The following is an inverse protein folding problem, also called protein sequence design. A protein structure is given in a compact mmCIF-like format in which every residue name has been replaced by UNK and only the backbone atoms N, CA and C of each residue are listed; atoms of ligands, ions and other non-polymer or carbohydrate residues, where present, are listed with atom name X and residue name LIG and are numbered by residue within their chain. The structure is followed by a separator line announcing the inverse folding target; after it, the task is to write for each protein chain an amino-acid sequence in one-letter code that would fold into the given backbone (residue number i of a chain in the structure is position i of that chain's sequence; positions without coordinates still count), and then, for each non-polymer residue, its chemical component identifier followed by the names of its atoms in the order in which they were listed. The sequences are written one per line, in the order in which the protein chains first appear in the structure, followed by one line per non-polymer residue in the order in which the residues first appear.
data_IF_385045810396
#
_entry.id   IF_385045810396
#
_cell.length_a   1.000
_cell.length_b   1.000
_cell.length_c   1.000
_cell.angle_alpha   90.00
_cell.angle_beta   90.00
_cell.angle_gamma   90.00
#
_symmetry.space_group_name_H-M   'P 1'
#
loop_
_entity.id
_entity.type
_entity.pdbx_description
1 polymer ?
2 non-polymer ?
3 non-polymer ?
4 water ?
#
# COMPACT_ATOMS: atom_id res chain seq x y z
N UNK A 10 17.74 -6.95 4.20
CA UNK A 10 16.95 -7.50 3.08
C UNK A 10 15.44 -7.51 3.32
N UNK A 11 14.70 -6.98 2.33
CA UNK A 11 13.24 -7.11 2.26
C UNK A 11 13.00 -8.59 1.91
N UNK A 12 12.08 -9.32 2.60
CA UNK A 12 11.94 -10.75 2.26
C UNK A 12 11.32 -11.00 0.86
N UNK A 13 11.71 -12.13 0.26
CA UNK A 13 11.10 -12.68 -0.94
C UNK A 13 9.66 -13.09 -0.58
N UNK A 14 8.78 -13.24 -1.57
CA UNK A 14 7.41 -13.66 -1.28
C UNK A 14 7.37 -15.09 -0.76
N UNK A 15 6.37 -15.44 0.06
CA UNK A 15 6.21 -16.83 0.54
C UNK A 15 5.45 -17.76 -0.40
N UNK A 16 4.70 -17.19 -1.34
CA UNK A 16 3.91 -17.98 -2.30
C UNK A 16 4.70 -18.72 -3.38
N UNK A 17 3.98 -19.51 -4.21
CA UNK A 17 4.66 -20.30 -5.27
C UNK A 17 5.14 -19.54 -6.51
N UNK A 18 4.66 -18.32 -6.74
CA UNK A 18 5.00 -17.64 -7.98
C UNK A 18 6.20 -16.73 -7.80
N UNK A 19 7.05 -16.65 -8.83
CA UNK A 19 8.04 -15.59 -8.97
C UNK A 19 7.30 -14.25 -9.17
N UNK A 20 7.99 -13.16 -8.82
CA UNK A 20 7.42 -11.83 -8.78
C UNK A 20 8.18 -10.87 -9.71
N UNK A 21 7.40 -10.16 -10.54
CA UNK A 21 7.89 -9.09 -11.39
C UNK A 21 7.50 -7.75 -10.83
N UNK A 22 8.15 -6.69 -11.29
CA UNK A 22 7.78 -5.35 -10.87
C UNK A 22 8.01 -4.39 -12.00
N UNK A 23 7.09 -3.42 -12.19
CA UNK A 23 7.32 -2.33 -13.14
C UNK A 23 6.59 -1.09 -12.63
N UNK A 24 6.84 0.09 -13.26
CA UNK A 24 6.12 1.31 -12.92
C UNK A 24 5.23 1.73 -14.07
N UNK A 25 4.06 2.28 -13.74
CA UNK A 25 3.16 2.82 -14.78
C UNK A 25 2.70 4.21 -14.41
N UNK A 26 2.87 5.16 -15.35
CA UNK A 26 2.32 6.49 -15.21
C UNK A 26 1.42 6.82 -16.39
N UNK A 27 0.11 7.02 -16.13
CA UNK A 27 -0.84 7.38 -17.19
C UNK A 27 -2.05 8.17 -16.66
N UNK A 28 -2.36 9.36 -17.19
CA UNK A 28 -1.52 10.16 -18.07
C UNK A 28 -0.26 10.70 -17.36
N UNK A 29 0.49 11.57 -18.05
CA UNK A 29 1.74 12.11 -17.55
C UNK A 29 1.56 13.28 -16.53
N UNK A 30 0.30 13.72 -16.25
CA UNK A 30 0.04 14.95 -15.47
C UNK A 30 -0.04 14.67 -13.97
N UNK A 31 -0.12 15.73 -13.15
CA UNK A 31 -0.30 15.66 -11.70
C UNK A 31 -1.69 15.07 -11.36
N UNK A 32 -2.56 14.90 -12.37
CA UNK A 32 -3.90 14.34 -12.22
C UNK A 32 -4.01 12.95 -12.76
N UNK A 33 -2.96 12.46 -13.43
CA UNK A 33 -2.92 11.09 -13.92
C UNK A 33 -2.68 10.11 -12.82
N UNK A 34 -2.65 8.80 -13.19
CA UNK A 34 -2.29 7.72 -12.29
C UNK A 34 -0.79 7.42 -12.34
N UNK A 35 -0.16 7.30 -11.14
CA UNK A 35 1.18 6.76 -10.97
C UNK A 35 1.06 5.55 -10.00
N UNK A 36 1.49 4.38 -10.47
CA UNK A 36 1.55 3.20 -9.60
C UNK A 36 2.82 2.34 -9.85
N UNK A 37 3.22 1.58 -8.84
CA UNK A 37 4.19 0.50 -8.98
C UNK A 37 3.40 -0.81 -9.02
N UNK A 38 3.57 -1.61 -10.09
CA UNK A 38 2.86 -2.87 -10.25
C UNK A 38 3.78 -4.04 -9.80
N UNK A 39 3.25 -4.93 -8.95
CA UNK A 39 3.88 -6.21 -8.56
C UNK A 39 2.97 -7.29 -9.11
N UNK A 40 3.55 -8.31 -9.73
CA UNK A 40 2.70 -9.24 -10.48
C UNK A 40 3.40 -10.59 -10.58
N UNK A 41 2.61 -11.70 -10.77
CA UNK A 41 3.24 -13.00 -11.01
C UNK A 41 4.04 -12.98 -12.29
N UNK A 42 5.31 -13.40 -12.26
CA UNK A 42 6.17 -13.33 -13.46
C UNK A 42 6.49 -14.74 -14.02
N UNK A 43 6.73 -14.84 -15.34
CA UNK A 43 7.14 -16.13 -15.92
C UNK A 43 8.64 -16.40 -15.72
N UNK A 44 9.45 -15.33 -15.49
CA UNK A 44 10.92 -15.43 -15.41
C UNK A 44 11.49 -14.98 -14.09
N UNK A 45 12.60 -15.62 -13.71
CA UNK A 45 13.23 -15.31 -12.43
C UNK A 45 14.71 -14.89 -12.58
N UNK A 46 15.17 -14.52 -13.80
CA UNK A 46 16.57 -14.14 -13.99
C UNK A 46 16.74 -12.65 -14.33
N UNK A 47 15.75 -11.84 -13.99
CA UNK A 47 15.87 -10.41 -14.20
C UNK A 47 16.59 -9.80 -13.03
N UNK A 48 17.20 -8.61 -13.22
CA UNK A 48 17.81 -7.86 -12.13
C UNK A 48 16.72 -7.51 -11.13
N UNK A 49 17.04 -7.43 -9.83
CA UNK A 49 16.09 -7.04 -8.78
C UNK A 49 15.68 -5.58 -8.95
N UNK A 50 14.59 -5.19 -8.30
CA UNK A 50 14.01 -3.85 -8.45
C UNK A 50 14.68 -2.88 -7.49
N UNK A 51 15.12 -1.75 -8.00
CA UNK A 51 15.70 -0.70 -7.16
C UNK A 51 14.61 -0.14 -6.21
N UNK A 52 14.87 -0.12 -4.88
CA UNK A 52 13.85 0.13 -3.84
C UNK A 52 13.37 1.58 -3.85
N UNK A 53 14.30 2.54 -3.80
CA UNK A 53 13.95 3.94 -3.85
C UNK A 53 14.66 4.49 -5.12
N UNK A 54 13.95 4.72 -6.24
CA UNK A 54 14.64 4.90 -7.52
C UNK A 54 15.17 6.30 -7.88
N UNK A 55 14.93 7.33 -7.05
CA UNK A 55 15.33 8.71 -7.39
C UNK A 55 15.79 9.45 -6.15
N UNK A 56 16.76 10.35 -6.32
CA UNK A 56 17.35 11.13 -5.23
C UNK A 56 16.33 12.02 -4.54
N UNK A 57 15.32 12.49 -5.27
CA UNK A 57 14.33 13.42 -4.72
C UNK A 57 13.46 12.75 -3.67
N UNK A 58 13.28 11.41 -3.73
CA UNK A 58 12.55 10.69 -2.67
C UNK A 58 13.28 10.81 -1.29
N UNK A 59 14.62 10.77 -1.32
CA UNK A 59 15.48 11.00 -0.15
C UNK A 59 15.44 12.42 0.36
N UNK A 60 15.40 13.43 -0.53
CA UNK A 60 15.12 14.82 -0.17
C UNK A 60 13.78 14.97 0.53
N UNK A 61 12.73 14.34 -0.01
CA UNK A 61 11.43 14.29 0.61
C UNK A 61 11.37 13.56 1.93
N UNK A 62 12.10 12.44 2.06
CA UNK A 62 12.15 11.75 3.36
C UNK A 62 12.76 12.66 4.45
N UNK A 63 13.76 13.44 4.05
CA UNK A 63 14.49 14.40 4.88
C UNK A 63 13.54 15.50 5.44
N UNK A 64 12.68 16.08 4.56
CA UNK A 64 11.62 17.01 4.97
C UNK A 64 10.61 16.33 5.93
N UNK A 65 10.15 15.09 5.62
CA UNK A 65 9.23 14.36 6.51
C UNK A 65 9.85 14.16 7.93
N UNK A 66 11.18 13.94 8.01
CA UNK A 66 11.89 13.78 9.29
C UNK A 66 12.11 15.09 10.03
N UNK A 67 11.94 16.23 9.34
CA UNK A 67 12.19 17.56 9.88
C UNK A 67 13.66 17.86 10.07
N UNK A 68 14.52 17.17 9.30
CA UNK A 68 15.98 17.37 9.30
C UNK A 68 16.37 18.24 8.08
N UNK A 69 17.64 18.66 8.01
CA UNK A 69 18.15 19.47 6.90
C UNK A 69 18.22 18.64 5.63
N UNK A 70 18.02 19.30 4.46
CA UNK A 70 18.11 18.74 3.09
C UNK A 70 19.26 17.73 2.90
N UNK A 71 20.49 18.06 3.39
CA UNK A 71 21.71 17.25 3.30
C UNK A 71 21.63 15.88 4.03
N UNK A 72 20.72 15.74 5.01
CA UNK A 72 20.38 14.43 5.60
C UNK A 72 19.82 13.51 4.50
N UNK A 73 19.12 14.10 3.52
CA UNK A 73 18.66 13.41 2.31
C UNK A 73 19.78 12.73 1.58
N UNK A 74 20.83 13.51 1.26
CA UNK A 74 22.10 13.03 0.70
C UNK A 74 22.73 11.86 1.51
N UNK A 75 22.61 11.88 2.85
CA UNK A 75 23.09 10.79 3.72
C UNK A 75 22.20 9.53 3.62
N UNK A 76 20.86 9.70 3.66
CA UNK A 76 19.89 8.60 3.44
C UNK A 76 20.11 7.95 2.07
N UNK A 77 20.41 8.79 1.05
CA UNK A 77 20.70 8.30 -0.28
C UNK A 77 21.96 7.44 -0.29
N UNK A 78 23.08 7.92 0.30
CA UNK A 78 24.30 7.10 0.46
C UNK A 78 24.02 5.74 1.16
N UNK A 79 23.19 5.74 2.20
CA UNK A 79 22.85 4.53 2.97
C UNK A 79 21.95 3.56 2.23
N UNK A 80 20.99 4.08 1.43
CA UNK A 80 19.86 3.30 0.92
C UNK A 80 19.65 3.32 -0.59
N UNK A 81 20.36 4.21 -1.29
CA UNK A 81 20.15 4.50 -2.71
C UNK A 81 20.52 3.40 -3.69
N UNK A 82 21.20 2.33 -3.21
CA UNK A 82 21.65 1.22 -4.07
C UNK A 82 20.85 -0.07 -3.72
N UNK A 83 20.06 0.00 -2.64
CA UNK A 83 19.26 -1.09 -2.11
C UNK A 83 18.19 -1.55 -3.12
N UNK A 84 18.02 -2.87 -3.23
CA UNK A 84 17.02 -3.45 -4.12
C UNK A 84 15.96 -4.16 -3.31
N UNK A 85 14.91 -4.62 -3.99
CA UNK A 85 13.84 -5.39 -3.40
C UNK A 85 13.64 -6.61 -4.29
N UNK A 86 13.37 -7.82 -3.71
CA UNK A 86 13.37 -9.05 -4.54
C UNK A 86 12.16 -9.25 -5.47
N UNK A 87 12.04 -8.39 -6.50
CA UNK A 87 11.08 -8.54 -7.61
C UNK A 87 11.85 -8.34 -8.90
N UNK A 88 11.57 -9.17 -9.87
CA UNK A 88 12.26 -9.10 -11.18
C UNK A 88 11.76 -7.89 -11.95
N UNK A 89 12.65 -6.91 -12.15
CA UNK A 89 12.31 -5.63 -12.81
C UNK A 89 11.90 -5.90 -14.28
N UNK A 90 10.69 -5.48 -14.69
CA UNK A 90 10.14 -5.57 -16.06
C UNK A 90 10.08 -6.98 -16.62
N UNK A 91 10.06 -7.98 -15.76
CA UNK A 91 9.92 -9.37 -16.16
C UNK A 91 8.59 -9.56 -16.93
N UNK A 92 8.48 -10.45 -17.93
CA UNK A 92 7.14 -10.73 -18.49
C UNK A 92 6.19 -11.29 -17.42
N UNK A 93 4.91 -10.93 -17.52
CA UNK A 93 3.83 -11.43 -16.67
C UNK A 93 3.65 -12.92 -16.87
N UNK A 94 3.41 -13.66 -15.80
CA UNK A 94 3.12 -15.10 -15.92
C UNK A 94 1.81 -15.32 -16.71
N UNK A 95 1.86 -15.95 -17.91
CA UNK A 95 0.64 -16.05 -18.73
C UNK A 95 -0.30 -17.15 -18.26
N UNK A 96 -1.53 -17.09 -18.76
CA UNK A 96 -2.52 -18.18 -18.73
C UNK A 96 -3.31 -18.32 -17.45
N UNK A 97 -3.51 -17.21 -16.74
CA UNK A 97 -4.27 -17.17 -15.49
C UNK A 97 -4.81 -15.75 -15.24
N UNK A 98 -6.10 -15.66 -14.86
CA UNK A 98 -6.70 -14.41 -14.40
C UNK A 98 -6.42 -14.22 -12.91
N UNK A 99 -5.78 -13.07 -12.59
CA UNK A 99 -5.32 -12.72 -11.25
C UNK A 99 -6.24 -11.73 -10.56
N UNK A 100 -6.60 -11.93 -9.25
CA UNK A 100 -7.29 -10.86 -8.51
C UNK A 100 -6.39 -9.63 -8.32
N UNK A 101 -6.99 -8.45 -8.03
CA UNK A 101 -6.27 -7.19 -7.97
C UNK A 101 -6.43 -6.52 -6.65
N UNK A 102 -5.29 -6.11 -6.08
CA UNK A 102 -5.23 -5.28 -4.90
C UNK A 102 -4.73 -3.92 -5.34
N UNK A 103 -5.46 -2.86 -4.97
CA UNK A 103 -4.90 -1.50 -5.05
C UNK A 103 -4.37 -1.20 -3.64
N UNK A 104 -3.17 -0.68 -3.53
CA UNK A 104 -2.51 -0.49 -2.23
C UNK A 104 -2.23 1.03 -2.01
N UNK A 105 -2.57 1.57 -0.78
CA UNK A 105 -2.39 2.98 -0.44
C UNK A 105 -1.34 3.19 0.63
N UNK A 106 -0.34 4.04 0.33
CA UNK A 106 0.79 4.24 1.23
C UNK A 106 0.44 5.27 2.33
N UNK A 107 1.25 5.31 3.39
CA UNK A 107 1.10 6.25 4.49
C UNK A 107 1.63 7.64 4.20
N UNK A 108 1.42 8.55 5.18
CA UNK A 108 1.99 9.87 5.21
C UNK A 108 3.52 9.78 5.24
N UNK A 109 4.18 10.54 4.39
CA UNK A 109 5.64 10.51 4.32
C UNK A 109 6.18 9.36 3.48
N UNK A 110 5.31 8.43 3.03
CA UNK A 110 5.80 7.30 2.21
C UNK A 110 5.61 7.63 0.75
N UNK A 111 5.63 6.62 -0.11
CA UNK A 111 5.44 6.72 -1.56
C UNK A 111 5.28 5.30 -2.08
N UNK A 112 5.14 5.11 -3.40
CA UNK A 112 4.65 3.81 -3.92
C UNK A 112 5.55 2.60 -3.64
N UNK A 113 6.88 2.81 -3.43
CA UNK A 113 7.87 1.73 -3.48
C UNK A 113 8.07 1.13 -2.09
N UNK A 114 7.48 1.77 -1.02
CA UNK A 114 7.89 1.47 0.36
C UNK A 114 7.12 0.31 1.05
N UNK A 115 6.33 -0.39 0.29
CA UNK A 115 5.54 -1.50 0.83
C UNK A 115 5.69 -2.69 -0.10
N UNK A 116 6.92 -2.89 -0.61
CA UNK A 116 7.27 -4.04 -1.44
C UNK A 116 7.22 -5.37 -0.69
N UNK A 117 7.50 -5.43 0.63
CA UNK A 117 7.39 -6.74 1.34
C UNK A 117 5.95 -7.27 1.21
N UNK A 118 4.94 -6.40 1.44
CA UNK A 118 3.50 -6.70 1.24
C UNK A 118 3.19 -7.03 -0.25
N UNK A 119 3.60 -6.15 -1.17
CA UNK A 119 3.30 -6.23 -2.61
C UNK A 119 3.85 -7.47 -3.28
N UNK A 120 5.14 -7.78 -3.00
CA UNK A 120 5.82 -9.02 -3.43
C UNK A 120 5.11 -10.23 -2.81
N UNK A 121 4.80 -10.19 -1.50
CA UNK A 121 4.18 -11.39 -0.92
C UNK A 121 2.84 -11.71 -1.58
N UNK A 122 1.99 -10.70 -1.74
CA UNK A 122 0.70 -10.88 -2.44
C UNK A 122 0.93 -11.39 -3.86
N UNK A 123 1.84 -10.74 -4.65
CA UNK A 123 2.15 -11.18 -6.02
C UNK A 123 2.63 -12.63 -6.09
N UNK A 124 3.51 -13.07 -5.17
CA UNK A 124 3.96 -14.48 -5.10
C UNK A 124 2.81 -15.48 -4.89
N UNK A 125 1.65 -15.01 -4.36
CA UNK A 125 0.46 -15.85 -4.18
C UNK A 125 -0.57 -15.71 -5.32
N UNK A 126 -0.24 -14.92 -6.35
CA UNK A 126 -1.07 -14.83 -7.56
C UNK A 126 -1.96 -13.61 -7.60
N UNK A 127 -1.57 -12.52 -6.88
CA UNK A 127 -2.28 -11.25 -7.00
C UNK A 127 -1.51 -10.37 -7.95
N UNK A 128 -2.22 -9.49 -8.72
CA UNK A 128 -1.57 -8.30 -9.25
C UNK A 128 -1.80 -7.18 -8.21
N UNK A 129 -0.76 -6.39 -7.92
CA UNK A 129 -0.80 -5.36 -6.88
C UNK A 129 -0.44 -4.01 -7.50
N UNK A 130 -1.34 -3.05 -7.40
CA UNK A 130 -1.14 -1.69 -7.89
C UNK A 130 -0.93 -0.78 -6.69
N UNK A 131 0.32 -0.45 -6.44
CA UNK A 131 0.70 0.39 -5.34
C UNK A 131 0.74 1.81 -5.92
N UNK A 132 -0.28 2.58 -5.54
CA UNK A 132 -0.43 3.94 -6.04
C UNK A 132 0.53 4.91 -5.37
N UNK A 133 0.97 5.91 -6.12
CA UNK A 133 1.67 7.03 -5.54
C UNK A 133 0.70 8.22 -5.52
N UNK A 134 0.44 8.75 -4.31
CA UNK A 134 -0.56 9.82 -4.21
C UNK A 134 0.03 11.19 -4.53
N UNK A 135 -0.80 12.05 -5.17
CA UNK A 135 -0.40 13.39 -5.57
C UNK A 135 -1.09 14.43 -4.69
N UNK A 136 -1.46 14.05 -3.45
CA UNK A 136 -2.20 14.91 -2.52
C UNK A 136 -1.24 15.65 -1.60
N UNK A 137 0.08 15.53 -1.83
CA UNK A 137 1.17 16.10 -1.01
C UNK A 137 1.27 15.40 0.36
N UNK A 138 0.71 14.15 0.48
CA UNK A 138 0.95 13.27 1.62
C UNK A 138 2.19 12.40 1.40
N UNK A 139 2.61 12.22 0.12
CA UNK A 139 3.85 11.48 -0.15
C UNK A 139 5.05 12.37 0.24
N UNK A 140 6.18 11.80 0.78
CA UNK A 140 7.44 12.53 0.98
C UNK A 140 7.81 13.27 -0.30
N UNK A 141 7.74 12.56 -1.42
CA UNK A 141 7.93 13.16 -2.72
C UNK A 141 7.14 12.34 -3.73
N UNK A 142 6.77 12.97 -4.84
CA UNK A 142 6.25 12.29 -6.04
C UNK A 142 6.60 13.17 -7.27
N UNK A 143 6.36 12.65 -8.49
CA UNK A 143 6.63 13.43 -9.68
C UNK A 143 5.62 13.13 -10.77
N UNK A 144 5.65 13.98 -11.78
CA UNK A 144 4.76 13.95 -12.95
C UNK A 144 5.43 14.93 -13.94
N UNK A 145 4.74 15.22 -15.05
CA UNK A 145 5.27 16.05 -16.13
C UNK A 145 4.27 17.15 -16.43
N UNK A 146 4.78 18.37 -16.70
CA UNK A 146 3.99 19.58 -16.87
C UNK A 146 3.11 19.51 -18.11
N UNK A 147 3.60 18.81 -19.14
CA UNK A 147 2.91 18.70 -20.41
C UNK A 147 3.57 17.62 -21.24
N UNK A 148 3.11 17.44 -22.49
CA UNK A 148 3.56 16.33 -23.33
C UNK A 148 5.04 16.41 -23.63
N UNK A 149 5.53 17.61 -23.96
CA UNK A 149 6.96 17.86 -24.24
C UNK A 149 7.86 17.42 -23.08
N UNK A 150 7.53 17.87 -21.84
CA UNK A 150 8.27 17.51 -20.61
C UNK A 150 8.33 15.99 -20.37
N UNK A 151 7.22 15.28 -20.65
CA UNK A 151 7.08 13.84 -20.53
C UNK A 151 8.05 13.13 -21.48
N UNK A 152 8.04 13.54 -22.76
CA UNK A 152 8.91 13.07 -23.85
C UNK A 152 10.40 13.08 -23.49
N UNK A 153 10.91 14.24 -23.05
CA UNK A 153 12.33 14.41 -22.69
C UNK A 153 12.65 13.97 -21.25
N UNK A 154 11.65 13.52 -20.50
CA UNK A 154 11.85 13.08 -19.12
C UNK A 154 12.23 14.19 -18.15
N UNK A 155 11.71 15.41 -18.40
CA UNK A 155 11.84 16.51 -17.47
C UNK A 155 10.78 16.43 -16.35
N UNK A 156 11.17 15.82 -15.20
CA UNK A 156 10.27 15.58 -14.05
C UNK A 156 9.93 16.86 -13.29
N UNK A 157 8.66 17.03 -12.86
CA UNK A 157 8.32 18.04 -11.88
C UNK A 157 8.06 17.33 -10.57
N UNK A 158 8.75 17.76 -9.52
CA UNK A 158 8.64 17.15 -8.21
C UNK A 158 7.66 17.90 -7.31
N UNK A 159 6.88 17.14 -6.55
CA UNK A 159 5.93 17.65 -5.57
C UNK A 159 6.32 17.05 -4.22
N UNK A 160 6.49 17.88 -3.19
CA UNK A 160 7.01 17.44 -1.89
C UNK A 160 5.94 17.50 -0.82
N UNK A 161 6.09 16.71 0.27
CA UNK A 161 5.23 16.70 1.45
C UNK A 161 4.84 18.09 1.90
N UNK A 162 3.54 18.31 2.14
CA UNK A 162 3.03 19.55 2.72
C UNK A 162 3.01 19.40 4.26
N UNK A 163 3.66 20.35 4.94
CA UNK A 163 3.54 20.51 6.41
C UNK A 163 2.28 21.31 6.74
N UNK A 164 1.48 20.84 7.70
CA UNK A 164 0.25 21.60 8.04
C UNK A 164 0.42 22.41 9.30
N UNK A 165 -0.32 23.53 9.42
CA UNK A 165 -0.55 24.19 10.69
C UNK A 165 -1.64 23.38 11.41
N UNK A 166 -1.73 23.50 12.76
CA UNK A 166 -2.79 22.90 13.58
C UNK A 166 -4.18 23.24 13.03
N UNK A 167 -4.39 24.49 12.59
CA UNK A 167 -5.63 25.04 12.01
C UNK A 167 -6.06 24.35 10.74
N UNK A 168 -5.09 23.84 9.93
CA UNK A 168 -5.32 23.15 8.65
C UNK A 168 -5.60 21.65 8.80
N UNK A 169 -5.23 21.03 9.94
CA UNK A 169 -5.27 19.56 10.18
C UNK A 169 -6.57 18.92 9.75
N UNK A 170 -7.71 19.30 10.36
CA UNK A 170 -8.99 18.63 10.12
C UNK A 170 -9.36 18.68 8.66
N UNK A 171 -9.47 19.92 8.14
CA UNK A 171 -9.90 20.20 6.80
C UNK A 171 -8.99 19.60 5.72
N UNK A 172 -7.67 19.78 5.80
CA UNK A 172 -6.76 19.35 4.73
C UNK A 172 -6.55 17.84 4.74
N UNK A 173 -6.40 17.22 5.92
CA UNK A 173 -6.35 15.73 5.96
C UNK A 173 -7.59 15.11 5.34
N UNK A 174 -8.77 15.72 5.52
CA UNK A 174 -10.00 15.20 4.90
C UNK A 174 -10.00 15.42 3.37
N UNK A 175 -9.53 16.59 2.88
CA UNK A 175 -9.35 16.86 1.44
C UNK A 175 -8.44 15.81 0.80
N UNK A 176 -7.36 15.47 1.51
CA UNK A 176 -6.37 14.52 1.05
C UNK A 176 -6.92 13.10 1.02
N UNK A 177 -7.67 12.65 2.07
CA UNK A 177 -8.18 11.28 2.06
C UNK A 177 -9.20 11.10 0.89
N UNK A 178 -9.91 12.18 0.55
CA UNK A 178 -10.87 12.15 -0.55
C UNK A 178 -10.16 12.08 -1.91
N UNK A 179 -9.12 12.91 -2.13
CA UNK A 179 -8.25 12.78 -3.30
C UNK A 179 -7.61 11.36 -3.41
N UNK A 180 -7.10 10.84 -2.30
CA UNK A 180 -6.53 9.50 -2.23
C UNK A 180 -7.56 8.45 -2.69
N UNK A 181 -8.80 8.52 -2.18
CA UNK A 181 -9.84 7.59 -2.64
C UNK A 181 -10.10 7.72 -4.15
N UNK A 182 -10.20 8.98 -4.67
CA UNK A 182 -10.35 9.20 -6.12
C UNK A 182 -9.18 8.61 -6.93
N UNK A 183 -7.96 8.78 -6.43
CA UNK A 183 -6.74 8.16 -6.97
C UNK A 183 -6.78 6.63 -6.97
N UNK A 184 -7.35 6.02 -5.92
CA UNK A 184 -7.55 4.56 -5.93
C UNK A 184 -8.54 4.13 -6.95
N UNK A 185 -9.68 4.84 -7.06
CA UNK A 185 -10.67 4.53 -8.10
C UNK A 185 -10.13 4.70 -9.52
N UNK A 186 -9.34 5.77 -9.76
CA UNK A 186 -8.79 6.03 -11.10
C UNK A 186 -7.77 4.94 -11.50
N UNK A 187 -6.94 4.51 -10.55
CA UNK A 187 -5.97 3.43 -10.75
C UNK A 187 -6.68 2.16 -11.10
N UNK A 188 -7.77 1.82 -10.37
CA UNK A 188 -8.62 0.68 -10.71
C UNK A 188 -9.15 0.76 -12.14
N UNK A 189 -9.79 1.89 -12.51
CA UNK A 189 -10.29 2.08 -13.87
C UNK A 189 -9.19 1.95 -14.93
N UNK A 190 -7.99 2.47 -14.64
CA UNK A 190 -6.87 2.33 -15.57
C UNK A 190 -6.51 0.87 -15.78
N UNK A 191 -6.32 0.10 -14.70
CA UNK A 191 -5.96 -1.31 -14.84
C UNK A 191 -7.08 -2.09 -15.53
N UNK A 192 -8.35 -1.84 -15.17
CA UNK A 192 -9.47 -2.50 -15.85
C UNK A 192 -9.51 -2.19 -17.34
N UNK A 193 -9.12 -0.94 -17.72
CA UNK A 193 -9.12 -0.58 -19.16
C UNK A 193 -7.98 -1.25 -19.91
N UNK A 194 -6.80 -1.34 -19.26
CA UNK A 194 -5.67 -2.09 -19.78
C UNK A 194 -6.03 -3.58 -19.92
N UNK A 195 -6.73 -4.17 -18.91
CA UNK A 195 -7.26 -5.54 -18.98
C UNK A 195 -8.19 -5.73 -20.20
N UNK A 196 -9.16 -4.82 -20.35
CA UNK A 196 -10.09 -4.82 -21.48
C UNK A 196 -9.48 -4.19 -22.75
N UNK A 197 -8.14 -4.25 -22.86
CA UNK A 197 -7.33 -4.08 -24.06
C UNK A 197 -6.98 -2.69 -24.56
N UNK A 198 -7.44 -1.61 -23.88
CA UNK A 198 -7.22 -0.22 -24.30
C UNK A 198 -5.71 0.10 -24.42
N UNK A 199 -5.25 0.65 -25.57
CA UNK A 199 -3.84 1.03 -25.68
C UNK A 199 -3.54 2.24 -24.79
N UNK A 200 -2.54 2.11 -23.96
CA UNK A 200 -2.12 3.13 -23.01
C UNK A 200 -0.61 3.28 -23.26
N UNK A 201 -0.14 4.50 -23.58
CA UNK A 201 1.31 4.76 -23.68
C UNK A 201 1.82 5.21 -22.32
N UNK A 202 2.56 4.33 -21.62
CA UNK A 202 3.20 4.66 -20.36
C UNK A 202 4.05 5.94 -20.49
N UNK A 203 3.83 6.94 -19.59
CA UNK A 203 4.61 8.21 -19.60
C UNK A 203 6.07 7.94 -19.25
N UNK A 204 6.30 6.76 -18.65
CA UNK A 204 7.62 6.23 -18.31
C UNK A 204 8.09 5.30 -19.41
N UNK A 205 9.29 5.53 -19.94
CA UNK A 205 9.84 4.72 -21.02
C UNK A 205 10.50 3.49 -20.43
N UNK A 206 9.71 2.41 -20.23
CA UNK A 206 10.15 1.17 -19.57
C UNK A 206 9.88 -0.05 -20.47
N UNK A 207 10.73 -1.08 -20.40
CA UNK A 207 10.62 -2.23 -21.32
C UNK A 207 9.61 -3.29 -20.80
N UNK A 208 8.41 -2.83 -20.44
CA UNK A 208 7.29 -3.70 -20.07
C UNK A 208 6.12 -3.32 -20.96
N UNK A 209 5.71 -4.20 -21.87
CA UNK A 209 4.54 -3.93 -22.72
C UNK A 209 3.26 -4.18 -21.93
N UNK A 210 2.42 -3.13 -21.80
CA UNK A 210 1.19 -3.19 -21.03
C UNK A 210 0.17 -4.13 -21.66
N UNK A 211 0.36 -4.47 -22.95
CA UNK A 211 -0.47 -5.42 -23.70
C UNK A 211 -0.49 -6.82 -23.10
N UNK A 212 0.60 -7.20 -22.42
CA UNK A 212 0.71 -8.43 -21.63
C UNK A 212 -0.38 -8.57 -20.59
N UNK A 213 -0.91 -7.42 -20.11
CA UNK A 213 -1.91 -7.36 -19.06
C UNK A 213 -3.36 -7.54 -19.60
N UNK A 214 -3.54 -7.53 -20.93
CA UNK A 214 -4.86 -7.81 -21.52
C UNK A 214 -5.35 -9.16 -21.02
N UNK A 215 -6.62 -9.22 -20.58
CA UNK A 215 -7.33 -10.44 -20.17
C UNK A 215 -6.65 -11.21 -19.05
N UNK A 216 -5.89 -10.48 -18.20
CA UNK A 216 -5.12 -11.06 -17.11
C UNK A 216 -5.67 -10.77 -15.70
N UNK A 217 -6.69 -9.90 -15.59
CA UNK A 217 -7.28 -9.45 -14.31
C UNK A 217 -8.56 -10.20 -14.07
N UNK A 218 -8.76 -10.73 -12.85
CA UNK A 218 -10.03 -11.33 -12.49
C UNK A 218 -10.93 -10.15 -12.03
N UNK A 219 -11.82 -9.69 -12.92
CA UNK A 219 -12.37 -8.33 -12.90
C UNK A 219 -13.29 -8.00 -11.73
N UNK A 220 -13.96 -8.99 -11.14
CA UNK A 220 -14.76 -8.78 -9.94
C UNK A 220 -13.97 -9.09 -8.61
N UNK A 221 -12.70 -9.49 -8.71
CA UNK A 221 -11.92 -9.89 -7.55
C UNK A 221 -10.95 -8.78 -7.23
N UNK A 222 -11.54 -7.68 -6.70
CA UNK A 222 -10.85 -6.43 -6.41
C UNK A 222 -10.87 -6.08 -4.93
N UNK A 223 -9.72 -5.76 -4.36
CA UNK A 223 -9.64 -5.30 -2.98
C UNK A 223 -8.77 -4.08 -2.86
N UNK A 224 -8.97 -3.32 -1.78
CA UNK A 224 -8.15 -2.15 -1.47
C UNK A 224 -7.47 -2.44 -0.11
N UNK A 225 -6.13 -2.22 -0.03
CA UNK A 225 -5.33 -2.38 1.20
C UNK A 225 -4.49 -1.11 1.39
N UNK A 226 -4.23 -0.74 2.64
CA UNK A 226 -3.33 0.38 2.83
C UNK A 226 -2.90 0.55 4.27
N UNK A 227 -1.79 1.29 4.45
CA UNK A 227 -1.22 1.46 5.79
C UNK A 227 -1.39 2.89 6.28
N UNK A 228 -1.85 3.03 7.55
CA UNK A 228 -1.90 4.30 8.29
C UNK A 228 -2.85 5.31 7.59
N UNK A 229 -2.29 6.38 6.94
CA UNK A 229 -3.11 7.25 6.08
C UNK A 229 -3.78 6.40 4.98
N UNK A 230 -3.03 5.42 4.49
CA UNK A 230 -3.57 4.45 3.55
C UNK A 230 -4.72 3.60 4.04
N UNK A 231 -4.81 3.41 5.36
CA UNK A 231 -5.84 2.59 6.00
C UNK A 231 -7.12 3.38 6.06
N UNK A 232 -7.04 4.72 6.28
CA UNK A 232 -8.19 5.65 6.11
C UNK A 232 -8.62 5.67 4.63
N UNK A 233 -7.66 5.60 3.70
CA UNK A 233 -7.93 5.62 2.25
C UNK A 233 -8.71 4.40 1.87
N UNK A 234 -8.39 3.23 2.48
CA UNK A 234 -9.17 2.01 2.32
C UNK A 234 -10.63 2.29 2.59
N UNK A 235 -10.94 2.90 3.73
CA UNK A 235 -12.32 3.09 4.22
C UNK A 235 -13.03 4.10 3.36
N UNK A 236 -12.38 5.23 3.06
CA UNK A 236 -12.98 6.23 2.16
C UNK A 236 -13.30 5.59 0.79
N UNK A 237 -12.31 4.84 0.20
CA UNK A 237 -12.41 4.23 -1.13
C UNK A 237 -13.61 3.24 -1.18
N UNK A 238 -13.74 2.36 -0.19
CA UNK A 238 -14.89 1.46 -0.06
C UNK A 238 -16.20 2.22 -0.03
N UNK A 239 -16.30 3.34 0.72
CA UNK A 239 -17.62 4.03 0.85
C UNK A 239 -18.03 4.66 -0.50
N UNK A 240 -17.04 4.91 -1.34
CA UNK A 240 -17.25 5.66 -2.60
C UNK A 240 -17.24 4.75 -3.82
N UNK A 241 -16.74 3.54 -3.76
CA UNK A 241 -16.53 2.78 -5.01
C UNK A 241 -16.85 1.34 -4.70
N UNK A 242 -18.00 0.90 -5.17
CA UNK A 242 -18.44 -0.44 -4.80
C UNK A 242 -17.83 -1.53 -5.69
N UNK A 243 -16.93 -1.13 -6.63
CA UNK A 243 -16.09 -2.08 -7.40
C UNK A 243 -15.11 -2.80 -6.46
N UNK A 244 -14.64 -2.11 -5.40
CA UNK A 244 -13.83 -2.79 -4.37
C UNK A 244 -14.73 -3.65 -3.49
N UNK A 245 -14.45 -4.96 -3.37
CA UNK A 245 -15.33 -5.93 -2.69
C UNK A 245 -15.02 -6.10 -1.22
N UNK A 246 -13.77 -5.75 -0.81
CA UNK A 246 -13.38 -5.78 0.59
C UNK A 246 -12.20 -4.89 0.75
N UNK A 247 -11.90 -4.52 1.99
CA UNK A 247 -10.71 -3.76 2.36
C UNK A 247 -9.98 -4.26 3.59
N UNK A 248 -8.68 -4.00 3.64
CA UNK A 248 -7.81 -4.34 4.78
C UNK A 248 -7.09 -3.09 5.13
N UNK A 249 -7.32 -2.59 6.36
CA UNK A 249 -6.70 -1.38 6.87
C UNK A 249 -5.57 -1.80 7.81
N UNK A 250 -4.31 -1.50 7.41
CA UNK A 250 -3.14 -1.86 8.21
C UNK A 250 -2.79 -0.71 9.10
N UNK A 251 -2.98 -0.86 10.43
CA UNK A 251 -2.77 0.21 11.41
C UNK A 251 -3.35 1.54 10.90
N UNK A 252 -4.64 1.55 10.56
CA UNK A 252 -5.34 2.74 10.02
C UNK A 252 -5.19 3.95 10.96
N UNK A 253 -4.83 5.10 10.39
CA UNK A 253 -4.97 6.37 11.06
C UNK A 253 -6.31 6.98 10.64
N UNK A 254 -7.28 7.02 11.58
CA UNK A 254 -8.68 7.30 11.28
C UNK A 254 -9.03 8.78 11.20
N UNK A 255 -8.18 9.67 11.77
CA UNK A 255 -8.35 11.13 11.78
C UNK A 255 -8.84 11.75 10.44
N UNK A 256 -8.31 11.42 9.24
CA UNK A 256 -8.80 12.11 8.00
C UNK A 256 -10.26 11.94 7.64
N UNK A 257 -10.91 10.86 8.09
CA UNK A 257 -12.28 10.52 7.65
C UNK A 257 -13.34 11.52 8.09
N UNK A 258 -14.30 11.83 7.21
CA UNK A 258 -15.43 12.68 7.61
C UNK A 258 -16.42 11.85 8.42
N UNK A 259 -17.27 12.50 9.23
CA UNK A 259 -18.24 11.82 10.09
C UNK A 259 -19.21 10.97 9.31
N UNK A 260 -19.43 11.34 8.04
CA UNK A 260 -20.41 10.71 7.18
C UNK A 260 -20.02 9.29 6.75
N UNK A 261 -18.71 8.98 6.61
CA UNK A 261 -18.25 7.72 5.99
C UNK A 261 -18.55 6.49 6.85
N UNK A 262 -18.54 6.66 8.19
CA UNK A 262 -18.58 5.54 9.16
C UNK A 262 -19.75 4.60 9.00
N UNK A 263 -20.93 5.11 8.65
CA UNK A 263 -22.14 4.32 8.47
C UNK A 263 -22.32 3.85 6.99
N UNK A 264 -21.29 4.04 6.14
CA UNK A 264 -21.45 3.95 4.67
C UNK A 264 -20.43 2.96 4.06
N UNK A 265 -20.07 1.89 4.79
CA UNK A 265 -19.07 0.94 4.27
C UNK A 265 -19.77 -0.45 4.22
N UNK A 266 -20.46 -0.79 3.13
CA UNK A 266 -21.12 -2.12 3.09
C UNK A 266 -20.15 -3.30 2.96
N UNK A 267 -18.93 -3.07 2.47
CA UNK A 267 -17.97 -4.16 2.19
C UNK A 267 -17.32 -4.76 3.45
N UNK A 268 -16.98 -6.07 3.45
CA UNK A 268 -16.14 -6.59 4.55
C UNK A 268 -14.85 -5.75 4.75
N UNK A 269 -14.46 -5.57 6.03
CA UNK A 269 -13.29 -4.73 6.39
C UNK A 269 -12.57 -5.36 7.56
N UNK A 270 -11.24 -5.47 7.41
CA UNK A 270 -10.32 -6.12 8.34
C UNK A 270 -9.34 -5.05 8.84
N UNK A 271 -9.32 -4.83 10.17
CA UNK A 271 -8.29 -3.96 10.77
C UNK A 271 -7.17 -4.84 11.31
N UNK A 272 -5.93 -4.63 10.80
CA UNK A 272 -4.72 -5.30 11.34
C UNK A 272 -3.90 -4.25 12.00
N UNK A 273 -3.76 -4.36 13.34
CA UNK A 273 -3.11 -3.28 14.09
C UNK A 273 -1.76 -3.68 14.67
N UNK A 274 -0.92 -2.68 14.89
CA UNK A 274 0.26 -2.89 15.71
C UNK A 274 -0.14 -2.71 17.18
N UNK A 275 0.59 -3.35 18.08
CA UNK A 275 0.37 -3.13 19.51
C UNK A 275 0.63 -1.68 19.98
N UNK A 276 1.72 -1.05 19.52
CA UNK A 276 2.18 0.18 20.17
C UNK A 276 1.70 1.46 19.50
N UNK A 277 1.22 1.41 18.26
CA UNK A 277 0.64 2.62 17.64
C UNK A 277 -0.67 3.07 18.24
N UNK A 278 -1.59 2.13 18.53
CA UNK A 278 -3.01 2.48 18.68
C UNK A 278 -3.35 3.24 19.98
N UNK A 279 -4.45 3.99 19.94
CA UNK A 279 -4.87 4.83 21.06
C UNK A 279 -6.38 4.89 21.05
N UNK A 280 -7.02 5.17 22.22
CA UNK A 280 -8.50 5.18 22.26
C UNK A 280 -9.22 5.99 21.17
N UNK A 281 -8.90 7.30 20.95
CA UNK A 281 -9.60 8.10 19.91
C UNK A 281 -9.68 7.35 18.56
N UNK A 282 -8.57 6.72 18.17
CA UNK A 282 -8.44 5.98 16.92
C UNK A 282 -9.24 4.68 16.93
N UNK A 283 -9.20 3.89 18.03
CA UNK A 283 -9.97 2.64 18.19
C UNK A 283 -11.47 2.91 18.17
N UNK A 284 -11.93 3.97 18.85
CA UNK A 284 -13.34 4.38 18.89
C UNK A 284 -13.85 4.62 17.45
N UNK A 285 -13.05 5.33 16.63
CA UNK A 285 -13.33 5.56 15.21
C UNK A 285 -13.45 4.22 14.43
N UNK A 286 -12.53 3.27 14.65
CA UNK A 286 -12.65 1.94 14.02
C UNK A 286 -13.98 1.27 14.41
N UNK A 287 -14.34 1.37 15.68
CA UNK A 287 -15.53 0.73 16.21
C UNK A 287 -16.82 1.38 15.65
N UNK A 288 -16.74 2.68 15.23
CA UNK A 288 -17.83 3.37 14.54
C UNK A 288 -18.09 2.74 13.16
N UNK A 289 -17.11 1.99 12.58
CA UNK A 289 -17.36 1.26 11.33
C UNK A 289 -18.19 0.00 11.55
N UNK A 290 -18.45 -0.38 12.80
CA UNK A 290 -19.09 -1.66 13.11
C UNK A 290 -20.58 -1.46 13.12
N UNK A 291 -21.30 -2.43 12.55
CA UNK A 291 -22.77 -2.51 12.48
C UNK A 291 -23.14 -4.00 12.42
N UNK A 292 -24.30 -4.48 13.01
CA UNK A 292 -24.55 -5.95 13.03
C UNK A 292 -24.64 -6.61 11.64
N UNK A 293 -25.09 -5.85 10.64
CA UNK A 293 -25.18 -6.37 9.28
C UNK A 293 -23.82 -6.43 8.54
N UNK A 294 -22.79 -5.74 9.08
CA UNK A 294 -21.50 -5.62 8.42
C UNK A 294 -20.47 -6.60 8.95
N UNK A 295 -19.61 -7.07 8.04
CA UNK A 295 -18.53 -8.01 8.33
C UNK A 295 -17.26 -7.22 8.67
N UNK A 296 -16.80 -7.37 9.94
CA UNK A 296 -15.67 -6.66 10.52
C UNK A 296 -14.84 -7.60 11.34
N UNK A 297 -13.53 -7.46 11.21
CA UNK A 297 -12.53 -8.26 11.92
C UNK A 297 -11.44 -7.31 12.37
N UNK A 298 -10.82 -7.61 13.50
CA UNK A 298 -9.71 -6.82 14.04
C UNK A 298 -8.77 -7.73 14.77
N UNK A 299 -7.47 -7.58 14.48
CA UNK A 299 -6.39 -8.29 15.18
C UNK A 299 -5.29 -7.28 15.45
N UNK A 300 -4.49 -7.57 16.51
CA UNK A 300 -3.34 -6.77 16.91
C UNK A 300 -2.13 -7.69 16.96
N UNK A 301 -1.04 -7.25 16.32
CA UNK A 301 0.21 -8.03 16.35
C UNK A 301 0.96 -7.67 17.62
N UNK A 302 1.19 -8.66 18.54
CA UNK A 302 1.92 -8.44 19.79
C UNK A 302 3.35 -8.02 19.50
N UNK A 303 3.86 -7.08 20.28
CA UNK A 303 5.25 -6.62 20.24
C UNK A 303 5.57 -5.80 19.01
N UNK A 304 4.52 -5.33 18.26
CA UNK A 304 4.77 -4.59 17.01
C UNK A 304 4.54 -3.08 17.11
N UNK A 305 5.20 -2.35 16.21
CA UNK A 305 5.15 -0.89 16.10
C UNK A 305 4.56 -0.51 14.75
N UNK A 306 4.09 0.75 14.61
CA UNK A 306 3.50 1.26 13.41
C UNK A 306 4.25 0.91 12.09
N UNK A 307 5.58 0.97 12.14
CA UNK A 307 6.44 0.80 10.96
C UNK A 307 6.67 -0.65 10.56
N UNK A 308 6.17 -1.63 11.35
CA UNK A 308 6.29 -3.06 11.01
C UNK A 308 5.64 -3.40 9.66
N UNK A 309 4.70 -2.56 9.22
CA UNK A 309 3.97 -2.78 7.96
C UNK A 309 4.74 -2.24 6.77
N UNK A 310 5.72 -1.36 7.02
CA UNK A 310 6.49 -0.74 5.94
C UNK A 310 7.90 -1.34 5.82
N UNK A 311 8.51 -1.20 4.62
CA UNK A 311 9.79 -1.80 4.27
C UNK A 311 10.97 -1.33 5.09
N UNK A 312 10.89 -0.11 5.65
CA UNK A 312 11.99 0.34 6.49
C UNK A 312 12.20 -0.52 7.77
N UNK A 313 11.27 -1.43 8.11
CA UNK A 313 11.43 -2.39 9.22
C UNK A 313 12.52 -3.41 8.84
N UNK A 314 12.81 -3.56 7.53
CA UNK A 314 13.87 -4.46 7.08
C UNK A 314 15.16 -3.76 6.70
N UNK A 315 15.16 -2.43 6.56
CA UNK A 315 16.29 -1.69 5.99
C UNK A 315 17.48 -1.47 6.91
N UNK A 316 17.31 -1.66 8.25
CA UNK A 316 18.39 -1.45 9.24
C UNK A 316 18.59 -2.69 10.16
N UNK A 317 19.68 -2.69 10.93
CA UNK A 317 19.94 -3.71 11.96
C UNK A 317 18.93 -3.69 13.10
N UNK A 318 18.90 -4.81 13.88
CA UNK A 318 17.89 -5.03 14.94
C UNK A 318 17.90 -3.95 15.99
N UNK A 319 19.09 -3.57 16.49
CA UNK A 319 19.25 -2.61 17.57
C UNK A 319 18.93 -1.17 17.10
N UNK A 320 19.51 -0.71 15.96
CA UNK A 320 19.25 0.63 15.43
C UNK A 320 17.77 0.73 15.05
N UNK A 321 17.25 -0.34 14.43
CA UNK A 321 15.84 -0.49 14.11
C UNK A 321 14.92 -0.23 15.29
N UNK A 322 15.20 -0.87 16.45
CA UNK A 322 14.40 -0.69 17.67
C UNK A 322 14.49 0.75 18.20
N UNK A 323 15.70 1.35 18.18
CA UNK A 323 15.96 2.76 18.56
C UNK A 323 15.17 3.77 17.71
N UNK A 324 15.15 3.57 16.37
CA UNK A 324 14.48 4.43 15.40
C UNK A 324 12.94 4.18 15.30
N UNK A 325 12.43 3.22 16.12
CA UNK A 325 11.04 2.74 16.11
C UNK A 325 10.63 2.16 14.73
N UNK A 326 11.61 1.62 13.94
CA UNK A 326 11.33 0.91 12.69
C UNK A 326 11.00 -0.56 13.02
N UNK A 327 11.45 -1.00 14.21
CA UNK A 327 11.30 -2.38 14.63
C UNK A 327 10.67 -2.43 16.02
N UNK A 328 9.88 -3.47 16.26
CA UNK A 328 9.29 -3.73 17.58
C UNK A 328 10.05 -4.81 18.34
N UNK A 329 9.47 -5.31 19.43
CA UNK A 329 10.01 -6.45 20.17
C UNK A 329 9.90 -7.72 19.33
N UNK A 330 8.86 -7.80 18.49
CA UNK A 330 8.65 -8.90 17.58
C UNK A 330 9.66 -8.86 16.42
N UNK A 331 10.09 -10.04 15.95
CA UNK A 331 10.80 -10.14 14.68
C UNK A 331 9.97 -9.58 13.48
N UNK A 332 10.58 -8.73 12.63
CA UNK A 332 9.91 -8.08 11.50
C UNK A 332 9.38 -9.08 10.47
N UNK A 333 10.12 -10.19 10.22
CA UNK A 333 9.65 -11.18 9.25
C UNK A 333 8.51 -11.91 9.88
N UNK A 334 8.62 -12.28 11.20
CA UNK A 334 7.50 -12.88 11.95
C UNK A 334 6.24 -12.00 11.83
N UNK A 335 6.37 -10.69 12.14
CA UNK A 335 5.24 -9.74 12.14
C UNK A 335 4.57 -9.64 10.78
N UNK A 336 5.38 -9.39 9.70
CA UNK A 336 4.82 -9.22 8.35
C UNK A 336 4.21 -10.53 7.84
N UNK A 337 4.78 -11.70 8.18
CA UNK A 337 4.21 -13.01 7.82
C UNK A 337 2.80 -13.15 8.38
N UNK A 338 2.60 -12.81 9.65
CA UNK A 338 1.28 -12.78 10.27
C UNK A 338 0.31 -11.85 9.53
N UNK A 339 0.75 -10.62 9.20
CA UNK A 339 -0.09 -9.64 8.53
C UNK A 339 -0.46 -10.12 7.11
N UNK A 340 0.54 -10.62 6.34
CA UNK A 340 0.33 -11.09 4.96
C UNK A 340 -0.51 -12.34 4.91
N UNK A 341 -0.27 -13.32 5.81
CA UNK A 341 -1.06 -14.57 5.83
C UNK A 341 -2.49 -14.36 6.29
N UNK A 342 -2.72 -13.58 7.38
CA UNK A 342 -4.08 -13.17 7.79
C UNK A 342 -4.78 -12.38 6.67
N UNK A 343 -4.05 -11.54 5.91
CA UNK A 343 -4.62 -10.81 4.76
C UNK A 343 -5.09 -11.74 3.68
N UNK A 344 -4.25 -12.72 3.27
CA UNK A 344 -4.60 -13.73 2.26
C UNK A 344 -5.80 -14.55 2.61
N UNK A 345 -5.93 -14.98 3.87
CA UNK A 345 -7.13 -15.73 4.30
C UNK A 345 -8.37 -14.83 4.17
N UNK A 346 -8.30 -13.56 4.63
CA UNK A 346 -9.42 -12.63 4.50
C UNK A 346 -9.82 -12.36 3.05
N UNK A 347 -8.83 -12.10 2.17
CA UNK A 347 -9.07 -11.87 0.72
C UNK A 347 -9.70 -13.14 0.11
N UNK A 348 -9.24 -14.34 0.48
CA UNK A 348 -9.82 -15.58 -0.04
C UNK A 348 -11.31 -15.66 0.29
N UNK A 349 -11.66 -15.35 1.54
CA UNK A 349 -13.01 -15.39 2.07
C UNK A 349 -13.92 -14.38 1.31
N UNK A 350 -13.50 -13.13 1.19
CA UNK A 350 -14.40 -12.09 0.72
C UNK A 350 -14.25 -11.77 -0.76
N UNK A 351 -13.23 -12.33 -1.42
CA UNK A 351 -13.16 -12.29 -2.86
C UNK A 351 -13.65 -13.58 -3.50
N UNK A 352 -13.78 -14.63 -2.70
CA UNK A 352 -14.24 -15.93 -3.20
C UNK A 352 -13.17 -16.62 -4.03
N UNK A 353 -11.92 -16.62 -3.53
CA UNK A 353 -10.80 -17.26 -4.20
C UNK A 353 -10.77 -18.78 -3.97
N UNK A 354 -10.26 -19.55 -4.95
CA UNK A 354 -10.21 -21.02 -4.87
C UNK A 354 -8.76 -21.45 -4.75
N UNK A 355 -8.14 -20.93 -3.71
CA UNK A 355 -6.75 -21.18 -3.33
C UNK A 355 -6.73 -21.87 -1.95
N UNK A 356 -5.56 -21.93 -1.31
CA UNK A 356 -5.38 -22.66 -0.05
C UNK A 356 -5.17 -21.66 1.09
N UNK A 357 -5.62 -20.41 0.91
CA UNK A 357 -5.39 -19.32 1.88
C UNK A 357 -6.22 -19.48 3.17
N UNK A 358 -7.32 -20.26 3.08
CA UNK A 358 -8.13 -20.62 4.24
C UNK A 358 -7.32 -21.44 5.26
N UNK A 359 -6.12 -21.99 4.86
CA UNK A 359 -5.17 -22.57 5.84
C UNK A 359 -4.82 -21.55 6.94
N UNK A 360 -5.00 -20.22 6.69
CA UNK A 360 -4.67 -19.19 7.68
C UNK A 360 -5.91 -18.53 8.33
N UNK A 361 -7.09 -19.19 8.27
CA UNK A 361 -8.37 -18.63 8.79
C UNK A 361 -8.31 -18.22 10.26
N UNK A 362 -7.59 -18.98 11.06
CA UNK A 362 -7.45 -18.79 12.49
C UNK A 362 -6.75 -17.48 12.87
N UNK A 363 -5.85 -17.00 12.00
CA UNK A 363 -5.19 -15.69 12.13
C UNK A 363 -6.15 -14.48 12.03
N UNK A 364 -7.26 -14.60 11.25
CA UNK A 364 -8.32 -13.57 11.13
C UNK A 364 -8.99 -13.37 12.51
N UNK A 365 -9.00 -14.45 13.31
CA UNK A 365 -9.56 -14.48 14.67
C UNK A 365 -8.49 -14.17 15.75
N UNK A 366 -7.25 -13.93 15.32
CA UNK A 366 -6.15 -13.58 16.22
C UNK A 366 -5.72 -14.73 17.11
N UNK A 367 -5.94 -15.98 16.63
CA UNK A 367 -5.65 -17.21 17.37
C UNK A 367 -4.24 -17.67 16.97
N UNK A 368 -3.23 -17.08 17.64
CA UNK A 368 -1.78 -17.29 17.45
C UNK A 368 -1.09 -16.69 18.65
N UNK A 369 0.02 -17.28 19.10
CA UNK A 369 0.81 -16.74 20.22
C UNK A 369 1.25 -15.26 20.02
N UNK A 370 1.51 -14.83 18.77
CA UNK A 370 1.87 -13.44 18.50
C UNK A 370 0.69 -12.58 18.04
N UNK A 371 -0.57 -13.11 18.19
CA UNK A 371 -1.74 -12.30 17.86
C UNK A 371 -2.59 -12.01 19.08
N UNK A 372 -3.19 -10.80 19.13
CA UNK A 372 -4.22 -10.42 20.09
C UNK A 372 -5.53 -10.41 19.28
N UNK A 373 -6.56 -11.18 19.69
CA UNK A 373 -7.88 -10.99 19.07
C UNK A 373 -8.41 -9.59 19.42
N UNK A 374 -8.94 -8.87 18.43
CA UNK A 374 -9.41 -7.52 18.64
C UNK A 374 -8.28 -6.54 18.93
N UNK A 375 -8.40 -5.84 20.06
CA UNK A 375 -7.46 -4.79 20.49
C UNK A 375 -7.05 -4.91 21.95
N UNK A 376 -5.81 -4.48 22.24
CA UNK A 376 -5.31 -4.37 23.60
C UNK A 376 -5.81 -3.07 24.26
N UNK A 377 -6.37 -2.15 23.44
CA UNK A 377 -6.80 -0.79 23.87
C UNK A 377 -8.16 -0.86 24.55
N UNK A 378 -8.22 -0.40 25.81
CA UNK A 378 -9.47 -0.20 26.54
C UNK A 378 -10.11 1.12 26.14
N UNK A 379 -11.40 1.09 25.76
CA UNK A 379 -12.15 2.29 25.40
C UNK A 379 -13.38 2.46 26.33
N UNK A 380 -13.12 2.71 27.63
CA UNK A 380 -14.13 3.01 28.65
C UNK A 380 -13.78 4.31 29.38
#
# INVERSE_FOLDING_TARGET
MAAASFGQTKIPRGNGPYSVGCTDLMFDHTNKGTFLRLYYPSQDNDRLDTLWIPNKEYFWGLSKFLGTHWLMGNILRLLFGSMTTPANWNSPLRPGEKYPLVVFSHGLGAFRTLYSAIGIDLASHGFIVAAVEHRDRSASATYYFKDQSAAEIGDKSWLYLRTLKQEEETHIRNEQVRQRAKECSQALSLILDIDHGKPVKNALDLKFDMEQLKDSIDREKIAVIGHSFGGATVIQTLSEDQRFRCGIALDAWMFPLGDEVYSRIPQPLFFINSEYFQYPANIIKMKKCYSPDKERKMITIRGSVHQNFADFTFATGKIIGHMLKLKGDIDSNVAIDLSNKASLAFLQKHLGLHKDFDQWDCLIEGDDENLIPGTNINTTNQHHHHHH
#
